data_IF_394039679882
#
_entry.id   IF_394039679882
#
_cell.length_a   1.000
_cell.length_b   1.000
_cell.length_c   1.000
_cell.angle_alpha   90.00
_cell.angle_beta   90.00
_cell.angle_gamma   90.00
#
_symmetry.space_group_name_H-M   'P 1'
#
loop_
_entity.id
_entity.type
_entity.pdbx_description
1 polymer ?
#
# COMPACT_ATOMS: atom_id res chain seq x y z
N UNK A 1 12.14 0.33 16.55
CA UNK A 1 12.28 -0.51 15.57
C UNK A 1 11.05 -0.66 14.56
N UNK A 2 10.77 -0.55 13.44
CA UNK A 2 9.91 -0.95 12.94
C UNK A 2 9.93 -2.70 12.23
N UNK A 3 8.30 -2.65 12.32
CA UNK A 3 8.77 -4.27 12.06
C UNK A 3 7.80 -4.80 10.31
N UNK A 4 8.18 -5.33 9.36
CA UNK A 4 7.19 -5.46 8.35
C UNK A 4 6.40 -6.38 8.59
N UNK A 5 4.93 -6.17 8.33
CA UNK A 5 3.87 -7.03 8.21
C UNK A 5 4.06 -7.57 6.82
N UNK A 6 3.78 -9.19 7.01
CA UNK A 6 3.91 -9.86 5.78
C UNK A 6 2.40 -10.51 5.34
N UNK A 7 1.84 -10.57 4.58
CA UNK A 7 0.53 -10.98 4.35
C UNK A 7 0.54 -11.81 2.94
N UNK A 8 -0.69 -12.66 2.58
CA UNK A 8 -0.54 -13.38 1.14
C UNK A 8 -2.07 -13.56 1.48
N UNK A 9 -2.26 -13.20 0.15
CA UNK A 9 -3.47 -13.39 -0.84
C UNK A 9 -3.66 -14.55 -1.28
N UNK A 10 -4.43 -15.65 -0.55
CA UNK A 10 -4.89 -16.65 -1.20
C UNK A 10 -5.19 -16.73 -2.63
N UNK A 11 -5.38 -17.49 -3.66
CA UNK A 11 -6.09 -17.81 -5.39
C UNK A 11 -7.45 -17.27 -4.93
N UNK A 12 -7.94 -16.67 -5.77
CA UNK A 12 -8.93 -15.47 -5.96
C UNK A 12 -9.57 -14.87 -4.36
N UNK A 13 -8.45 -14.66 -3.64
CA UNK A 13 -8.93 -13.76 -3.00
C UNK A 13 -9.44 -12.21 -2.99
N UNK A 14 -10.13 -11.08 -2.68
CA UNK A 14 -10.76 -10.36 -2.81
C UNK A 14 -10.17 -9.12 -1.60
N UNK A 15 -8.90 -8.59 -1.35
CA UNK A 15 -9.06 -7.98 0.03
C UNK A 15 -9.04 -6.23 0.05
N UNK A 16 -9.75 -5.54 0.50
CA UNK A 16 -9.39 -3.69 1.02
C UNK A 16 -8.48 -3.59 2.32
N UNK A 17 -7.53 -2.80 2.13
CA UNK A 17 -7.00 -2.72 3.35
C UNK A 17 -7.01 -0.94 3.27
N UNK A 18 -7.30 0.07 4.19
CA UNK A 18 -7.34 1.30 4.63
C UNK A 18 -6.23 1.59 5.66
N UNK A 19 -5.55 2.06 5.70
CA UNK A 19 -4.22 3.09 6.72
C UNK A 19 -4.60 4.65 6.38
N UNK A 20 -4.70 5.07 7.73
CA UNK A 20 -5.36 6.36 8.31
C UNK A 20 -4.35 6.62 9.14
N UNK A 21 -3.10 7.42 8.59
CA UNK A 21 -2.26 8.14 9.30
C UNK A 21 -1.13 7.10 9.84
N UNK A 22 -1.48 5.81 9.68
CA UNK A 22 -0.39 4.87 10.06
C UNK A 22 1.04 5.23 10.02
N UNK A 23 1.50 5.19 11.25
CA UNK A 23 2.94 5.98 11.45
C UNK A 23 3.99 4.74 11.17
N UNK A 24 5.02 4.75 10.38
CA UNK A 24 6.15 4.12 9.85
C UNK A 24 5.72 2.42 9.47
N UNK A 25 4.31 2.61 8.36
CA UNK A 25 3.95 1.47 7.98
C UNK A 25 4.74 0.71 6.93
N UNK A 26 5.13 -0.73 7.34
CA UNK A 26 5.88 -1.10 6.52
C UNK A 26 4.91 -2.45 5.96
N UNK A 27 5.04 -2.77 4.95
CA UNK A 27 3.91 -3.95 4.56
C UNK A 27 4.50 -4.76 3.52
N UNK A 28 4.38 -6.04 3.14
CA UNK A 28 5.15 -6.75 2.14
C UNK A 28 3.56 -7.75 1.84
N UNK A 29 2.96 -7.67 0.82
CA UNK A 29 1.87 -8.40 0.34
C UNK A 29 2.50 -9.50 -0.90
N UNK A 30 1.95 -10.91 -0.77
CA UNK A 30 1.96 -11.39 -1.62
C UNK A 30 0.62 -11.77 -2.34
N UNK A 31 0.69 -11.98 -3.40
CA UNK A 31 -0.72 -12.35 -4.66
C UNK A 31 -0.50 -13.40 -4.88
N UNK A 32 -1.35 -14.55 -4.79
CA UNK A 32 -1.59 -15.52 -5.32
C UNK A 32 -2.72 -15.37 -6.58
N UNK A 33 -2.61 -16.62 -7.23
CA UNK A 33 -3.75 -16.42 -8.90
C UNK A 33 -4.83 -16.02 -8.32
N UNK A 34 -5.10 -15.25 -9.81
CA UNK A 34 -6.74 -14.13 -9.53
C UNK A 34 -7.17 -13.60 -8.35
N UNK A 35 -6.16 -13.17 -7.71
CA UNK A 35 -6.50 -12.10 -6.12
C UNK A 35 -6.36 -10.70 -7.01
N UNK A 36 -7.25 -10.38 -5.53
CA UNK A 36 -7.28 -8.71 -5.89
C UNK A 36 -7.44 -7.97 -5.10
N UNK A 37 -6.39 -7.08 -4.78
CA UNK A 37 -5.93 -6.08 -3.59
C UNK A 37 -6.38 -4.47 -4.28
N UNK A 38 -6.71 -4.12 -2.81
CA UNK A 38 -7.13 -3.13 -3.28
C UNK A 38 -6.61 -2.18 -1.40
N UNK A 39 -5.73 -1.24 -1.66
CA UNK A 39 -5.01 0.17 -0.42
C UNK A 39 -5.41 1.07 -0.79
N UNK A 40 -5.93 1.40 0.00
CA UNK A 40 -6.00 2.99 0.36
C UNK A 40 -4.94 2.93 1.62
N UNK A 41 -4.31 4.30 1.43
CA UNK A 41 -3.63 4.98 2.15
C UNK A 41 -4.09 6.62 2.31
N UNK A 42 -4.23 7.15 3.12
CA UNK A 42 -4.56 8.32 3.95
C UNK A 42 -3.92 8.91 4.82
N UNK A 43 -3.20 10.39 4.40
CA UNK A 43 -2.66 10.87 5.38
C UNK A 43 -3.69 12.40 5.88
N UNK A 44 -3.85 12.31 7.05
CA UNK A 44 -4.73 13.71 7.34
C UNK A 44 -3.84 14.30 8.23
N UNK A 45 -4.22 15.76 7.96
CA UNK A 45 -3.95 16.56 9.22
C UNK A 45 -3.99 16.54 10.52
N UNK A 46 -2.71 16.63 11.39
CA UNK A 46 -3.27 16.22 12.89
C UNK A 46 -2.46 17.80 13.75
N UNK A 47 -2.75 18.02 15.23
CA UNK A 47 -2.53 18.96 15.93
C UNK A 47 -0.75 19.13 15.62
N UNK A 48 -0.20 18.29 15.71
CA UNK A 48 1.56 18.22 15.48
C UNK A 48 1.92 19.00 14.14
N UNK A 49 2.31 20.19 14.31
CA UNK A 49 2.54 20.35 12.80
C UNK A 49 3.78 20.10 11.84
N UNK A 50 4.33 19.64 12.69
CA UNK A 50 6.14 19.09 12.33
C UNK A 50 6.02 17.24 12.54
N UNK A 51 4.56 16.85 12.43
CA UNK A 51 4.70 15.32 11.49
C UNK A 51 4.68 14.61 10.77
N UNK A 52 5.14 13.41 10.94
CA UNK A 52 6.09 12.88 9.86
C UNK A 52 5.52 11.18 9.38
N UNK A 53 4.51 11.23 8.40
CA UNK A 53 4.67 9.85 8.00
C UNK A 53 5.63 8.91 7.15
N UNK A 54 6.36 8.08 7.43
CA UNK A 54 7.11 7.21 6.10
C UNK A 54 6.03 5.86 5.75
N UNK A 55 5.53 5.37 4.86
CA UNK A 55 5.51 3.65 4.85
C UNK A 55 5.79 3.24 3.75
N UNK A 56 6.06 2.62 3.77
CA UNK A 56 6.70 1.52 2.63
C UNK A 56 5.67 0.18 2.04
N UNK A 57 5.28 -0.03 0.87
CA UNK A 57 3.95 -1.26 0.57
C UNK A 57 4.83 -1.65 -0.55
N UNK A 58 5.40 -2.76 -0.34
CA UNK A 58 5.54 -3.63 -1.54
C UNK A 58 4.68 -5.04 -1.83
N UNK A 59 4.40 -4.81 -2.97
CA UNK A 59 3.00 -6.29 -3.76
C UNK A 59 3.83 -6.98 -4.59
N UNK A 60 4.03 -8.20 -4.38
CA UNK A 60 4.60 -9.26 -5.07
C UNK A 60 3.88 -10.37 -6.01
N UNK A 61 3.19 -9.92 -7.18
CA UNK A 61 2.34 -10.48 -7.97
C UNK A 61 3.26 -12.10 -8.40
N UNK A 62 2.80 -13.40 -7.77
CA UNK A 62 3.84 -14.40 -8.20
C UNK A 62 3.01 -15.15 -8.76
N UNK A 63 1.57 -14.66 -9.51
CA UNK A 63 1.19 -15.58 -10.27
C UNK A 63 -0.08 -15.33 -10.93
N UNK A 64 -0.64 -15.77 -11.86
CA UNK A 64 -1.66 -14.88 -13.02
C UNK A 64 -2.51 -14.39 -12.41
N UNK A 65 -2.77 -13.13 -13.50
CA UNK A 65 -4.00 -12.43 -13.48
C UNK A 65 -4.30 -12.32 -11.79
N UNK A 66 -3.33 -11.76 -11.21
CA UNK A 66 -3.59 -10.72 -10.09
C UNK A 66 -3.43 -9.61 -10.26
N UNK A 67 -4.26 -8.95 -9.21
CA UNK A 67 -5.09 -7.26 -9.50
C UNK A 67 -4.78 -6.17 -8.67
N UNK A 68 -3.54 -5.24 -8.50
CA UNK A 68 -3.31 -4.77 -7.47
C UNK A 68 -4.27 -2.87 -7.60
N UNK A 69 -4.69 -2.61 -6.91
CA UNK A 69 -5.12 -1.00 -7.24
C UNK A 69 -5.27 -0.56 -5.56
N UNK A 70 -3.34 0.91 -5.57
CA UNK A 70 -3.23 1.39 -4.70
C UNK A 70 -4.13 3.03 -5.07
N UNK A 71 -4.38 3.33 -3.64
CA UNK A 71 -4.62 4.75 -4.01
C UNK A 71 -4.73 5.45 -2.40
N UNK A 72 -3.73 6.92 -2.70
CA UNK A 72 -2.68 7.36 -1.53
C UNK A 72 -3.44 8.66 -1.96
N UNK A 73 -3.68 9.39 -0.52
CA UNK A 73 -4.18 10.59 -0.82
C UNK A 73 -3.53 11.55 0.58
N UNK A 74 -2.90 12.33 0.28
CA UNK A 74 -2.48 13.35 1.70
C UNK A 74 -2.90 14.30 1.57
N UNK A 75 -3.79 15.05 2.92
CA UNK A 75 -4.18 16.26 3.28
C UNK A 75 -3.60 17.02 4.75
N UNK A 76 -1.70 17.84 3.99
CA UNK A 76 -1.54 18.08 4.91
C UNK A 76 -1.36 19.61 4.94
N UNK A 77 -0.58 20.16 6.07
CA UNK A 77 -0.41 21.37 6.51
C UNK A 77 0.83 21.88 6.99
N UNK A 78 1.44 22.98 7.24
CA UNK A 78 2.33 23.29 7.71
C UNK A 78 3.67 22.76 7.38
N UNK A 79 4.35 22.06 8.27
CA UNK A 79 5.70 21.35 8.23
C UNK A 79 5.63 19.76 8.41
N UNK A 80 4.36 19.59 7.67
CA UNK A 80 3.68 18.14 8.01
C UNK A 80 4.03 17.36 6.66
N UNK A 81 4.70 16.08 6.55
CA UNK A 81 5.46 15.59 5.41
C UNK A 81 5.09 14.04 5.53
N UNK A 82 5.03 13.33 4.10
CA UNK A 82 4.19 11.96 3.81
C UNK A 82 4.75 11.28 3.14
N UNK A 83 6.12 10.44 3.49
CA UNK A 83 6.73 9.67 2.67
C UNK A 83 6.01 8.38 2.03
N UNK A 84 5.70 8.18 1.00
CA UNK A 84 5.45 6.77 0.50
C UNK A 84 5.69 5.85 -0.18
N UNK A 85 6.60 5.08 -0.03
CA UNK A 85 7.34 4.24 -1.50
C UNK A 85 6.39 2.79 -1.24
N UNK A 86 5.95 2.46 -2.64
CA UNK A 86 5.40 1.63 -3.38
C UNK A 86 6.10 1.00 -4.28
N UNK A 87 6.22 -0.01 -4.40
CA UNK A 87 6.59 -1.49 -5.14
C UNK A 87 5.76 -1.91 -5.61
N UNK A 88 5.61 -2.33 -6.79
CA UNK A 88 4.23 -4.08 -7.26
C UNK A 88 5.40 -4.84 -8.42
N UNK A 89 6.08 -5.79 -7.84
CA UNK A 89 6.39 -6.77 -8.65
C UNK A 89 5.43 -7.73 -9.63
N UNK A 90 6.11 -7.83 -10.95
CA UNK A 90 4.85 -8.55 -11.68
C UNK A 90 5.45 -9.96 -11.85
N UNK A 91 6.01 -10.85 -11.26
CA UNK A 91 6.96 -11.89 -11.63
C UNK A 91 6.18 -12.78 -12.13
N UNK A 92 4.76 -13.06 -12.84
CA UNK A 92 4.54 -13.86 -13.16
C UNK A 92 3.44 -12.63 -14.34
N UNK A 93 3.83 -13.04 -15.91
CA UNK A 93 2.70 -12.33 -16.85
C UNK A 93 1.10 -12.33 -16.37
N UNK A 94 0.81 -11.65 -17.12
CA UNK A 94 -0.71 -11.20 -17.02
C UNK A 94 -1.31 -10.67 -15.62
N UNK A 95 -0.42 -9.84 -15.05
CA UNK A 95 -0.60 -9.39 -13.73
C UNK A 95 -1.37 -7.60 -14.45
N UNK A 96 -1.86 -6.92 -13.43
CA UNK A 96 -2.29 -5.53 -13.77
C UNK A 96 -2.20 -5.15 -12.22
N UNK A 97 -1.76 -3.97 -12.05
CA UNK A 97 -1.56 -2.63 -11.40
C UNK A 97 -1.52 -1.32 -11.53
N UNK A 98 -2.21 -0.57 -10.84
CA UNK A 98 -2.43 1.33 -11.14
C UNK A 98 -2.24 1.63 -9.69
N UNK A 99 -2.01 2.40 -9.93
CA UNK A 99 -1.54 3.75 -8.66
C UNK A 99 -2.21 5.10 -8.63
N UNK A 100 -3.18 5.85 -7.59
CA UNK A 100 -3.72 6.75 -8.00
C UNK A 100 -3.23 8.05 -6.84
N UNK A 101 -2.45 8.71 -6.77
CA UNK A 101 -1.72 9.60 -6.10
C UNK A 101 -2.65 11.24 -6.03
N UNK A 102 -3.19 11.72 -4.68
CA UNK A 102 -3.65 12.96 -4.71
C UNK A 102 -3.32 14.00 -3.50
#
# INVERSE_FOLDING_TARGET
MSSIQHTTLSAGEKRELIFINEPNMHWHIVQEENSFLRVHIIYLSENDANAQWQSTLTVEQNAANCRTEIYAMGLLHESQQAHLFTRVYHNIGGGYSSQTLK
#
